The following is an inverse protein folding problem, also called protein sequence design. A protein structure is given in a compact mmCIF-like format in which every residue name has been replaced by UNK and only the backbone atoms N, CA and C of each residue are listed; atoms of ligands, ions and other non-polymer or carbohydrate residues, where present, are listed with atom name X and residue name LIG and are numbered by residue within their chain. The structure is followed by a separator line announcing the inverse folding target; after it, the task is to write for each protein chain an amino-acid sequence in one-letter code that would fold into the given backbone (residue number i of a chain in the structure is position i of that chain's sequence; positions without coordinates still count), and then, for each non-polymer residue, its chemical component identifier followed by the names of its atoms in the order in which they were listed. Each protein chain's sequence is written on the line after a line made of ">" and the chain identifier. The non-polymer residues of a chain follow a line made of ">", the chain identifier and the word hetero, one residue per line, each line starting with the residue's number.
data_IF_002053274025
#
_entry.id   IF_002053274025
#
_cell.length_a   1.000
_cell.length_b   1.000
_cell.length_c   1.000
_cell.angle_alpha   90.00
_cell.angle_beta   90.00
_cell.angle_gamma   90.00
#
_symmetry.space_group_name_H-M   'P 1'
#
loop_
_entity.id
_entity.type
_entity.pdbx_description
1 polymer ?
#
# COMPACT_ATOMS: atom_id res chain seq x y z
N UNK A 1 -50.70 12.17 15.05
CA UNK A 1 -49.65 12.92 14.39
C UNK A 1 -48.62 12.79 14.88
N UNK A 2 -47.91 13.24 15.98
CA UNK A 2 -46.92 13.73 16.82
C UNK A 2 -45.89 12.72 16.75
N UNK A 3 -46.57 11.11 17.22
CA UNK A 3 -45.78 10.42 17.24
C UNK A 3 -45.08 9.34 16.02
N UNK A 4 -46.25 9.70 15.59
CA UNK A 4 -45.26 9.07 13.40
C UNK A 4 -44.02 10.17 13.16
N UNK A 5 -44.26 10.99 13.28
CA UNK A 5 -43.00 11.88 13.51
C UNK A 5 -42.14 11.62 14.18
N UNK A 6 -41.85 11.30 15.34
CA UNK A 6 -41.02 10.88 16.37
C UNK A 6 -40.18 9.14 16.17
N UNK A 7 -41.22 8.66 15.66
CA UNK A 7 -40.72 7.26 14.96
C UNK A 7 -39.96 7.51 13.98
N UNK A 8 -40.22 8.39 13.21
CA UNK A 8 -39.52 8.16 11.53
C UNK A 8 -38.35 9.00 11.86
N UNK A 9 -38.48 9.59 12.52
CA UNK A 9 -36.89 10.66 12.86
C UNK A 9 -35.73 9.52 13.50
N UNK A 10 -36.83 8.84 14.48
CA UNK A 10 -36.08 7.99 15.15
C UNK A 10 -35.13 6.79 14.18
N UNK A 11 -35.96 6.47 13.23
CA UNK A 11 -35.57 5.47 11.86
C UNK A 11 -34.20 5.86 11.17
N UNK A 12 -34.61 7.32 10.82
CA UNK A 12 -33.12 7.95 9.63
C UNK A 12 -31.83 8.17 10.83
N UNK A 13 -32.46 8.15 12.01
CA UNK A 13 -30.85 8.86 12.92
C UNK A 13 -30.13 7.63 12.93
N UNK A 14 -30.96 6.18 13.56
CA UNK A 14 -30.51 5.11 13.47
C UNK A 14 -30.10 4.12 11.71
N UNK A 15 -30.26 4.60 10.67
CA UNK A 15 -29.92 4.35 9.48
C UNK A 15 -28.72 4.90 9.51
N UNK A 16 -28.26 6.26 9.88
CA UNK A 16 -27.01 6.90 8.90
C UNK A 16 -25.62 6.73 10.00
N UNK A 17 -25.68 5.18 11.16
CA UNK A 17 -24.90 4.96 11.96
C UNK A 17 -23.96 3.51 11.53
N UNK A 18 -24.69 2.67 10.78
CA UNK A 18 -24.73 0.94 9.90
C UNK A 18 -23.32 1.28 8.87
N UNK A 19 -22.70 2.58 8.78
CA UNK A 19 -21.22 2.72 7.65
C UNK A 19 -20.39 2.71 7.70
N UNK A 20 -20.16 1.92 9.42
CA UNK A 20 -18.28 1.58 9.59
C UNK A 20 -17.42 1.17 8.25
N UNK A 21 -16.81 1.35 7.67
CA UNK A 21 -16.50 1.04 6.30
C UNK A 21 -15.13 0.06 6.62
N UNK A 22 -14.99 -0.86 6.67
CA UNK A 22 -14.16 -1.81 6.39
C UNK A 22 -13.75 -1.96 5.37
N UNK A 23 -12.69 -2.17 4.74
CA UNK A 23 -12.29 -2.69 3.12
C UNK A 23 -11.13 -3.66 3.35
N UNK A 24 -11.08 -4.82 2.93
CA UNK A 24 -9.57 -5.55 2.24
C UNK A 24 -9.69 -5.26 1.00
N UNK A 25 -8.63 -4.95 0.88
CA UNK A 25 -8.31 -4.14 -0.67
C UNK A 25 -6.71 -5.40 -1.01
N UNK A 26 -6.99 -6.57 -2.24
CA UNK A 26 -5.51 -6.97 -2.81
C UNK A 26 -5.49 -6.03 -3.82
N UNK A 27 -4.04 -5.73 -4.05
CA UNK A 27 -3.48 -5.02 -4.95
C UNK A 27 -2.41 -5.73 -5.74
N UNK A 28 -2.07 -5.70 -6.77
CA UNK A 28 -1.31 -6.40 -7.61
C UNK A 28 -0.66 -5.21 -8.12
N UNK A 29 0.93 -4.94 -8.00
CA UNK A 29 1.50 -3.81 -8.86
C UNK A 29 2.45 -4.61 -9.51
N UNK A 30 2.67 -4.49 -10.76
CA UNK A 30 3.45 -5.10 -11.99
C UNK A 30 4.38 -4.08 -12.33
N UNK A 31 5.38 -4.57 -13.64
CA UNK A 31 6.52 -3.49 -13.80
C UNK A 31 7.02 -2.84 -12.80
N UNK A 32 7.14 -3.59 -12.33
CA UNK A 32 8.16 -2.72 -10.92
C UNK A 32 9.86 -3.21 -12.01
N UNK A 33 10.36 -1.61 -11.71
CA UNK A 33 11.84 -1.74 -11.60
C UNK A 33 12.99 -1.39 -10.90
N UNK A 34 12.36 -0.93 -9.68
CA UNK A 34 13.13 -0.89 -8.62
C UNK A 34 12.29 -0.99 -7.26
N UNK A 35 13.03 -1.70 -6.44
CA UNK A 35 12.46 -2.02 -5.08
C UNK A 35 13.41 -1.14 -4.03
N UNK A 36 13.33 -0.23 -3.28
CA UNK A 36 13.53 0.87 -2.64
C UNK A 36 13.43 -0.04 -0.79
N UNK A 37 13.97 0.02 0.15
CA UNK A 37 13.83 -0.84 1.61
C UNK A 37 14.11 0.54 2.12
N UNK A 38 13.40 1.11 3.15
CA UNK A 38 13.43 2.44 3.68
C UNK A 38 14.06 2.33 5.34
N UNK A 39 12.91 1.02 5.97
CA UNK A 39 13.00 0.72 7.33
C UNK A 39 12.01 -0.10 7.70
N UNK A 40 12.53 -0.82 8.61
CA UNK A 40 11.67 -2.02 9.12
C UNK A 40 10.65 -2.71 7.55
N UNK A 41 9.44 -2.38 8.14
CA UNK A 41 8.32 -2.87 6.67
C UNK A 41 7.50 -2.05 5.83
N UNK A 42 8.35 -0.79 5.92
CA UNK A 42 8.54 0.53 5.00
C UNK A 42 9.10 0.31 3.88
N UNK A 43 8.96 0.36 2.38
CA UNK A 43 8.93 0.20 1.03
C UNK A 43 8.40 1.15 0.40
N UNK A 44 9.06 1.24 -0.92
CA UNK A 44 8.84 2.07 -2.13
C UNK A 44 9.35 1.17 -3.54
N UNK A 45 8.31 1.00 -4.51
CA UNK A 45 8.59 0.79 -5.45
C UNK A 45 8.61 1.41 -6.58
N UNK A 46 9.75 1.80 -7.67
CA UNK A 46 9.88 2.28 -9.42
C UNK A 46 8.98 1.60 -10.07
N UNK A 47 7.78 1.80 -10.88
CA UNK A 47 7.01 0.78 -11.46
C UNK A 47 7.07 1.96 -13.19
N UNK A 48 7.30 1.31 -13.91
CA UNK A 48 7.17 2.10 -15.16
C UNK A 48 5.65 1.17 -16.08
N UNK A 49 4.72 2.68 -16.35
CA UNK A 49 3.97 2.73 -16.99
C UNK A 49 3.85 1.71 -18.02
N UNK A 50 3.14 0.71 -18.77
CA UNK A 50 2.69 0.38 -20.09
C UNK A 50 2.89 0.94 -20.87
N UNK A 51 4.26 1.25 -21.91
CA UNK A 51 4.40 1.76 -23.05
C UNK A 51 4.85 3.13 -23.13
N UNK A 52 4.72 3.60 -21.74
CA UNK A 52 5.92 5.13 -21.27
C UNK A 52 7.02 5.02 -20.81
N UNK A 53 7.90 5.55 -21.17
CA UNK A 53 9.38 5.75 -20.25
C UNK A 53 9.21 6.63 -19.13
N UNK A 54 8.36 6.72 -18.64
CA UNK A 54 7.99 7.43 -17.08
C UNK A 54 7.60 6.34 -15.90
N UNK A 55 8.74 6.62 -15.02
CA UNK A 55 9.16 6.05 -14.02
C UNK A 55 8.30 6.62 -12.87
N UNK A 56 7.01 5.87 -12.14
CA UNK A 56 6.27 6.25 -11.11
C UNK A 56 6.77 5.98 -10.11
N UNK A 57 7.14 6.55 -8.54
CA UNK A 57 7.03 5.81 -7.20
C UNK A 57 6.15 5.60 -6.79
N UNK A 58 5.90 4.65 -6.10
CA UNK A 58 4.68 3.96 -5.18
C UNK A 58 5.08 3.37 -4.05
N UNK A 59 4.47 4.56 -3.36
CA UNK A 59 5.17 3.61 -1.41
C UNK A 59 4.08 2.96 -0.95
N UNK A 60 4.52 2.05 -0.46
CA UNK A 60 4.35 0.55 0.11
C UNK A 60 4.12 1.07 1.83
N UNK A 61 3.12 2.28 1.91
CA UNK A 61 3.15 2.81 3.00
C UNK A 61 2.09 2.02 3.71
N UNK A 62 2.24 1.14 4.79
CA UNK A 62 1.80 0.66 5.56
C UNK A 62 2.17 -0.31 7.21
N UNK A 63 1.86 -0.10 8.37
CA UNK A 63 2.34 -0.83 9.26
C UNK A 63 1.62 -2.70 9.20
N UNK A 64 2.46 -3.55 8.98
CA UNK A 64 2.15 -4.78 9.05
C UNK A 64 1.48 -4.96 9.78
N UNK A 65 -0.04 -5.30 9.93
CA UNK A 65 -1.19 -5.58 11.00
C UNK A 65 -0.35 -7.05 11.67
N UNK A 66 -0.09 -8.03 10.82
CA UNK A 66 0.44 -9.17 11.21
C UNK A 66 1.99 -9.49 10.34
N UNK A 67 3.15 -10.63 11.02
CA UNK A 67 4.03 -10.94 10.16
C UNK A 67 4.62 -10.11 9.48
N UNK A 68 5.91 -10.49 8.47
CA UNK A 68 7.02 -9.64 8.20
C UNK A 68 6.94 -9.62 6.44
N UNK A 69 7.30 -8.81 5.95
CA UNK A 69 7.55 -8.44 4.34
C UNK A 69 8.08 -9.94 3.72
N UNK A 70 7.18 -10.60 2.59
CA UNK A 70 8.39 -11.83 2.39
C UNK A 70 8.81 -11.27 0.64
N UNK A 71 10.33 -11.70 0.60
CA UNK A 71 10.86 -11.42 -0.77
C UNK A 71 10.56 -12.66 -1.31
N UNK A 72 10.71 -12.71 -2.63
CA UNK A 72 10.78 -13.76 -3.40
C UNK A 72 11.64 -13.31 -4.69
N UNK A 73 12.91 -13.93 -4.43
CA UNK A 73 13.74 -13.97 -5.76
C UNK A 73 13.45 -15.26 -6.73
N UNK A 74 12.35 -14.93 -7.06
CA UNK A 74 11.49 -16.19 -8.40
C UNK A 74 10.96 -15.88 -9.49
N UNK A 75 11.57 -14.35 -9.79
CA UNK A 75 11.35 -13.70 -10.97
C UNK A 75 12.91 -14.15 -11.60
N UNK A 76 12.22 -14.92 -13.36
CA UNK A 76 13.40 -15.04 -14.11
C UNK A 76 14.07 -13.26 -14.86
N UNK A 77 15.13 -13.27 -14.75
CA UNK A 77 15.96 -11.73 -15.33
C UNK A 77 15.04 -11.14 -16.18
N UNK A 78 14.77 -11.67 -17.58
CA UNK A 78 13.83 -10.96 -18.49
C UNK A 78 12.74 -11.26 -18.45
N UNK A 79 11.99 -11.39 -17.28
CA UNK A 79 10.43 -10.94 -16.61
C UNK A 79 10.47 -9.94 -15.47
N UNK A 80 9.41 -9.01 -15.50
CA UNK A 80 8.83 -8.25 -15.13
C UNK A 80 8.64 -8.47 -13.35
N UNK A 81 9.35 -7.95 -12.40
CA UNK A 81 9.07 -7.71 -11.08
C UNK A 81 7.82 -7.46 -10.84
N UNK A 82 7.57 -7.33 -9.83
CA UNK A 82 6.21 -7.47 -9.15
C UNK A 82 5.49 -7.22 -7.89
N UNK A 83 5.22 -7.00 -7.41
CA UNK A 83 5.06 -6.46 -5.62
C UNK A 83 2.96 -6.68 -5.61
N UNK A 84 2.82 -8.02 -4.63
CA UNK A 84 0.79 -8.41 -4.24
C UNK A 84 1.14 -7.69 -2.85
N UNK A 85 0.13 -7.39 -2.31
CA UNK A 85 -0.02 -6.78 -0.72
C UNK A 85 -1.67 -6.75 -0.53
N UNK A 86 -2.03 -7.01 0.41
CA UNK A 86 -3.17 -7.18 1.37
C UNK A 86 -3.10 -5.87 2.52
N UNK A 87 -4.10 -4.87 1.75
CA UNK A 87 -4.53 -3.91 2.60
C UNK A 87 -5.73 -4.19 3.26
N UNK A 88 -5.41 -3.59 4.58
CA UNK A 88 -6.96 -4.02 5.44
C UNK A 88 -6.73 -2.25 5.44
N UNK A 89 -8.16 -1.69 5.08
CA UNK A 89 -8.58 -0.44 5.06
C UNK A 89 -9.92 0.12 6.35
N UNK A 90 -8.85 0.52 7.62
CA UNK A 90 -10.50 1.01 8.32
C UNK A 90 -10.24 2.14 8.56
N UNK A 91 -11.39 2.70 9.52
CA UNK A 91 -11.66 4.10 9.59
C UNK A 91 -11.09 4.78 10.45
N UNK A 92 -9.68 4.53 11.21
CA UNK A 92 -8.88 4.26 11.97
C UNK A 92 -7.27 4.47 11.85
N UNK A 93 -7.19 3.71 11.07
CA UNK A 93 -5.39 2.65 10.66
C UNK A 93 -5.83 1.72 9.41
N UNK A 94 -5.06 2.01 8.53
CA UNK A 94 -4.44 1.35 7.12
C UNK A 94 -3.15 0.34 7.73
N UNK A 95 -3.96 -1.14 7.77
CA UNK A 95 -2.67 -1.74 8.13
C UNK A 95 -2.58 -2.97 6.77
N UNK A 96 -1.33 -3.14 6.21
CA UNK A 96 -0.83 -4.19 5.72
C UNK A 96 -0.72 -5.35 6.07
N UNK A 97 -2.25 -6.38 6.01
CA UNK A 97 -1.86 -7.45 6.13
C UNK A 97 -0.96 -8.87 5.38
N UNK A 98 -0.53 -8.59 4.30
CA UNK A 98 0.66 -9.44 3.30
C UNK A 98 1.39 -8.22 2.99
N UNK A 99 2.41 -8.24 2.32
CA UNK A 99 3.20 -7.59 1.44
C UNK A 99 4.17 -8.44 0.99
N UNK A 100 4.03 -9.27 -0.27
CA UNK A 100 4.87 -9.91 -1.10
C UNK A 100 5.58 -9.33 -2.40
N UNK A 101 7.25 -9.25 -2.10
CA UNK A 101 7.94 -8.17 -3.17
C UNK A 101 8.59 -9.54 -4.22
N UNK A 102 8.36 -9.39 -5.54
CA UNK A 102 9.24 -10.34 -6.31
C UNK A 102 10.02 -9.91 -6.95
N UNK A 103 11.33 -10.54 -6.97
CA UNK A 103 12.24 -9.63 -7.75
C UNK A 103 12.95 -11.12 -8.08
N UNK A 104 14.26 -10.58 -9.30
CA UNK A 104 15.22 -11.46 -9.64
C UNK A 104 16.18 -11.81 -8.52
N UNK A 105 16.44 -10.93 -8.38
CA UNK A 105 17.85 -10.74 -7.30
C UNK A 105 17.56 -9.99 -6.25
N UNK A 106 18.09 -10.09 -4.70
CA UNK A 106 18.50 -9.51 -3.91
C UNK A 106 19.27 -8.50 -4.62
N UNK A 107 19.99 -8.28 -4.96
CA UNK A 107 20.62 -6.99 -5.65
C UNK A 107 19.73 -6.07 -6.15
N UNK A 108 18.63 -6.74 -6.76
CA UNK A 108 17.33 -5.25 -6.95
C UNK A 108 17.09 -4.85 -6.14
N UNK A 109 17.17 -5.08 -4.71
CA UNK A 109 16.69 -4.40 -3.92
C UNK A 109 17.68 -3.18 -3.08
N UNK A 110 17.65 -1.61 -3.07
CA UNK A 110 18.19 -1.05 -2.74
C UNK A 110 17.74 -0.26 -1.26
N UNK A 111 18.78 0.20 -0.81
CA UNK A 111 18.34 0.84 0.20
C UNK A 111 17.99 2.38 -0.02
N UNK A 112 17.27 2.57 0.45
CA UNK A 112 16.23 3.51 0.35
C UNK A 112 16.20 4.68 1.79
N UNK A 113 17.04 5.75 1.33
CA UNK A 113 16.85 7.11 2.16
C UNK A 113 15.55 7.66 2.04
N UNK A 114 14.67 7.80 2.91
CA UNK A 114 14.03 8.63 3.27
C UNK A 114 13.39 9.98 4.05
N UNK A 115 13.78 10.71 3.12
CA UNK A 115 13.81 12.38 3.16
C UNK A 115 12.25 12.73 3.43
N UNK A 116 11.93 12.82 4.78
CA UNK A 116 10.47 13.06 5.33
C UNK A 116 10.03 14.65 4.30
N UNK A 117 10.61 15.20 4.29
CA UNK A 117 10.41 16.95 3.84
C UNK A 117 9.42 17.42 4.71
N UNK A 118 9.03 18.81 4.44
CA UNK A 118 8.04 19.36 5.20
C UNK A 118 6.63 18.91 3.93
N UNK A 119 5.57 18.20 4.96
CA UNK A 119 4.28 17.96 4.28
C UNK A 119 3.84 16.96 3.36
N UNK A 120 4.72 15.59 3.57
CA UNK A 120 4.89 14.51 3.35
C UNK A 120 5.40 14.14 1.52
N UNK A 121 6.05 15.46 1.14
CA UNK A 121 6.61 15.57 -0.14
C UNK A 121 7.70 14.74 0.04
N UNK A 122 7.90 13.31 0.16
CA UNK A 122 9.28 12.78 0.90
C UNK A 122 10.21 12.46 -0.47
N UNK A 123 11.34 12.60 -0.58
CA UNK A 123 12.00 11.82 -2.05
C UNK A 123 12.87 10.64 -1.31
N UNK A 124 12.72 9.39 -2.17
CA UNK A 124 13.45 8.62 -2.18
C UNK A 124 14.81 8.51 -2.89
N UNK A 125 15.98 8.26 -2.11
CA UNK A 125 17.23 8.45 -2.57
C UNK A 125 18.14 6.83 -2.31
N UNK A 126 19.11 6.18 -3.49
CA UNK A 126 19.93 5.34 -2.68
C UNK A 126 20.37 5.36 -2.02
N UNK A 127 20.90 4.96 -0.72
CA UNK A 127 22.03 5.26 0.04
C UNK A 127 23.44 3.95 -0.52
N UNK A 128 24.43 4.31 -0.61
CA UNK A 128 25.32 3.55 -0.81
C UNK A 128 25.97 3.38 0.12
#
# INVERSE_FOLDING_TARGET
>A
MRSALIIFLVIVITSISAGCGHKIETVRINNVVRVFWHEGTRYSVQVREPGSTEIKTYSLHGHMCTGEPRIFTDVLPENSMWVKYVMDRNWDLDCLRSLEIHVWSETNIEGGGWDHGKFGHGQTYVIK
#
